data_IF_578299473298
#
_entry.id   IF_578299473298
#
_cell.length_a   1.000
_cell.length_b   1.000
_cell.length_c   1.000
_cell.angle_alpha   90.00
_cell.angle_beta   90.00
_cell.angle_gamma   90.00
#
_symmetry.space_group_name_H-M   'P 1'
#
loop_
_entity.id
_entity.type
_entity.pdbx_description
1 polymer ?
#
# COMPACT_ATOMS: atom_id res chain seq x y z
N UNK A 1 -9.37 -12.67 64.10
CA UNK A 1 -8.80 -12.63 62.99
C UNK A 1 -8.47 -11.65 62.94
N UNK A 2 -6.99 -11.62 62.90
CA UNK A 2 -6.07 -12.49 62.22
C UNK A 2 -6.40 -11.74 60.80
N UNK A 3 -5.10 -11.66 59.98
CA UNK A 3 -3.30 -10.88 60.42
C UNK A 3 -3.27 -9.89 59.61
N UNK A 4 -2.43 -8.70 59.98
CA UNK A 4 -0.92 -9.12 60.46
C UNK A 4 0.00 -9.26 59.17
N UNK A 5 0.62 -8.04 59.16
CA UNK A 5 2.42 -8.15 58.64
C UNK A 5 2.31 -7.55 56.96
N UNK A 6 2.20 -6.12 56.54
CA UNK A 6 3.90 -5.60 55.89
C UNK A 6 5.08 -5.61 56.71
N UNK A 7 6.28 -5.87 56.33
CA UNK A 7 6.97 -4.41 56.29
C UNK A 7 8.41 -4.44 54.95
N UNK A 8 9.63 -3.93 55.04
CA UNK A 8 10.13 -2.99 54.89
C UNK A 8 10.86 -2.08 54.09
N UNK A 9 11.15 -1.23 53.88
CA UNK A 9 12.24 -1.01 52.49
C UNK A 9 13.72 -0.61 53.26
N UNK A 10 14.22 -0.32 52.04
CA UNK A 10 16.06 0.38 52.20
C UNK A 10 17.23 -0.77 52.41
N UNK A 11 18.23 -0.60 51.49
CA UNK A 11 19.41 0.51 51.47
C UNK A 11 20.33 0.38 49.84
N UNK A 12 20.99 1.93 49.93
CA UNK A 12 22.03 1.49 48.90
C UNK A 12 23.47 1.66 49.86
N UNK A 13 24.81 1.69 49.23
CA UNK A 13 25.66 1.69 48.99
C UNK A 13 26.57 1.56 47.82
N UNK A 14 27.04 3.10 47.72
CA UNK A 14 28.38 2.88 46.40
C UNK A 14 29.74 3.69 47.02
N UNK A 15 30.33 2.82 46.30
CA UNK A 15 32.47 3.76 46.00
C UNK A 15 33.12 2.79 45.91
N UNK A 16 33.50 2.76 44.12
CA UNK A 16 34.49 2.96 44.36
C UNK A 16 35.83 2.49 44.06
N UNK A 17 36.63 2.27 43.89
CA UNK A 17 37.90 2.08 43.32
C UNK A 17 38.52 1.55 42.27
N UNK A 18 39.67 2.88 40.85
CA UNK A 18 41.00 2.74 41.00
C UNK A 18 41.95 1.89 40.29
N UNK A 19 42.09 2.33 39.60
CA UNK A 19 43.55 2.14 38.72
C UNK A 19 44.62 0.69 38.67
N UNK A 20 44.74 0.12 37.83
CA UNK A 20 46.34 -0.16 37.23
C UNK A 20 46.09 -0.95 35.63
N UNK A 21 47.29 -0.24 34.87
CA UNK A 21 47.68 -0.70 33.52
C UNK A 21 48.66 -1.95 33.17
N UNK A 22 48.21 -2.83 32.61
CA UNK A 22 49.87 -3.21 32.08
C UNK A 22 49.25 -4.15 30.55
N UNK A 23 50.00 -3.66 29.44
CA UNK A 23 49.90 -4.48 27.93
C UNK A 23 50.57 -6.35 28.33
N UNK A 24 49.95 -6.62 26.92
CA UNK A 24 51.16 -7.84 26.57
C UNK A 24 50.45 -8.55 25.62
N UNK A 25 50.77 -8.71 24.34
CA UNK A 25 50.60 -9.33 22.92
C UNK A 25 49.36 -10.36 22.54
N UNK A 26 49.33 -10.13 21.47
CA UNK A 26 48.73 -11.45 20.23
C UNK A 26 48.81 -12.34 20.44
N UNK A 27 48.78 -13.12 19.15
CA UNK A 27 48.16 -13.09 17.85
C UNK A 27 46.92 -13.69 17.55
N UNK A 28 46.84 -13.27 16.15
CA UNK A 28 45.48 -13.42 14.87
C UNK A 28 45.44 -15.09 14.54
N UNK A 29 44.50 -15.32 14.61
CA UNK A 29 44.06 -16.21 13.82
C UNK A 29 43.33 -16.51 12.49
N UNK A 30 43.76 -15.79 11.31
CA UNK A 30 43.12 -15.75 10.16
C UNK A 30 42.87 -17.44 9.79
N UNK A 31 41.39 -17.44 9.23
CA UNK A 31 40.97 -18.50 8.03
C UNK A 31 39.68 -18.58 7.69
N UNK A 32 39.65 -18.02 6.10
CA UNK A 32 39.29 -18.27 5.10
C UNK A 32 38.08 -19.13 4.91
N UNK A 33 36.82 -18.40 4.04
CA UNK A 33 36.08 -18.57 3.47
C UNK A 33 36.12 -19.94 2.30
N UNK A 34 35.49 -20.80 2.31
CA UNK A 34 35.23 -21.05 0.54
C UNK A 34 33.21 -20.34 0.31
N UNK A 35 33.58 -20.66 -0.92
CA UNK A 35 31.96 -20.34 -1.85
C UNK A 35 30.57 -21.28 -1.76
N UNK A 36 29.76 -21.10 -2.67
CA UNK A 36 28.84 -22.09 -2.90
C UNK A 36 28.08 -22.49 -2.29
N UNK A 37 26.95 -22.74 -2.25
CA UNK A 37 26.14 -23.68 -2.32
C UNK A 37 24.41 -23.40 -2.45
N UNK A 38 24.19 -23.16 -3.67
CA UNK A 38 22.68 -23.13 -3.88
C UNK A 38 21.31 -23.47 -3.14
N UNK A 39 20.55 -22.34 -3.10
CA UNK A 39 19.73 -22.45 -2.21
C UNK A 39 18.37 -22.39 -3.11
N UNK A 40 17.55 -23.41 -2.61
CA UNK A 40 16.38 -23.71 -3.72
C UNK A 40 14.97 -22.85 -3.60
N UNK A 41 14.16 -22.20 -4.36
CA UNK A 41 12.94 -21.74 -4.42
C UNK A 41 12.16 -22.24 -3.13
N UNK A 42 11.68 -21.18 -2.24
CA UNK A 42 10.76 -22.28 -1.07
C UNK A 42 9.40 -21.38 -1.80
N UNK A 43 8.47 -22.29 -1.61
CA UNK A 43 6.94 -22.52 -2.11
C UNK A 43 6.13 -21.40 -1.60
N UNK A 44 5.18 -21.22 -2.51
CA UNK A 44 3.66 -20.18 -2.00
C UNK A 44 3.37 -21.44 -0.65
N UNK A 45 3.24 -20.16 0.28
CA UNK A 45 2.44 -20.20 1.56
C UNK A 45 0.52 -20.52 1.29
N UNK A 46 0.37 -21.76 1.10
CA UNK A 46 -1.15 -21.73 0.88
C UNK A 46 -1.55 -21.58 2.50
N UNK A 47 -2.19 -20.21 2.79
CA UNK A 47 -3.60 -20.81 4.08
C UNK A 47 -4.88 -20.90 4.14
N UNK A 48 -5.56 -21.92 4.93
CA UNK A 48 -6.53 -22.57 4.78
C UNK A 48 -7.65 -21.71 5.34
N UNK A 49 -8.60 -21.90 4.46
CA UNK A 49 -9.66 -21.23 4.26
C UNK A 49 -10.85 -22.53 5.40
N UNK A 50 -11.01 -21.57 6.92
CA UNK A 50 -12.15 -22.43 7.75
C UNK A 50 -13.72 -22.04 7.38
N UNK A 51 -14.43 -22.70 7.16
CA UNK A 51 -15.89 -22.35 6.73
C UNK A 51 -16.52 -21.96 7.32
N UNK A 52 -17.44 -21.14 6.77
CA UNK A 52 -18.50 -20.93 7.69
C UNK A 52 -19.84 -20.42 6.09
N UNK A 53 -20.47 -21.01 6.34
CA UNK A 53 -22.06 -21.04 5.91
C UNK A 53 -22.37 -20.89 4.16
N UNK A 54 -22.47 -22.21 3.55
CA UNK A 54 -23.40 -22.41 2.14
C UNK A 54 -24.36 -21.49 2.28
N UNK A 55 -24.52 -20.81 1.13
CA UNK A 55 -26.17 -20.67 0.36
C UNK A 55 -26.16 -20.80 -1.24
N UNK A 56 -26.66 -22.59 -1.44
CA UNK A 56 -26.49 -22.96 -2.96
C UNK A 56 -26.98 -22.51 -4.00
N UNK A 57 -26.45 -21.66 -4.82
CA UNK A 57 -26.56 -21.49 -6.16
C UNK A 57 -26.00 -22.32 -7.15
N UNK A 58 -27.22 -23.32 -7.77
CA UNK A 58 -26.91 -24.43 -8.79
C UNK A 58 -25.93 -23.52 -10.02
N UNK A 59 -24.35 -23.67 -10.78
CA UNK A 59 -24.04 -23.26 -11.81
C UNK A 59 -24.33 -24.16 -12.83
N UNK A 60 -24.51 -23.62 -13.88
CA UNK A 60 -24.27 -24.46 -15.32
C UNK A 60 -23.18 -25.27 -15.26
N UNK A 61 -23.02 -26.47 -16.47
CA UNK A 61 -21.35 -27.14 -16.58
C UNK A 61 -20.68 -26.62 -16.98
N UNK A 62 -19.45 -26.29 -16.57
CA UNK A 62 -18.42 -25.89 -17.55
C UNK A 62 -17.98 -26.54 -18.90
N UNK A 63 -18.32 -25.59 -19.86
CA UNK A 63 -17.33 -25.67 -21.08
C UNK A 63 -16.11 -25.82 -21.38
N UNK A 64 -15.70 -26.87 -21.65
CA UNK A 64 -14.19 -27.07 -21.81
C UNK A 64 -13.65 -25.44 -22.07
N UNK A 65 -12.34 -25.03 -22.19
CA UNK A 65 -11.98 -23.61 -21.93
C UNK A 65 -11.81 -23.48 -23.71
N UNK A 66 -12.24 -22.45 -24.13
CA UNK A 66 -11.83 -21.86 -25.72
C UNK A 66 -10.65 -21.75 -26.13
N UNK A 67 -10.23 -22.32 -26.41
CA UNK A 67 -8.33 -21.71 -27.18
C UNK A 67 -8.16 -20.39 -26.85
N UNK A 68 -7.38 -20.27 -25.74
CA UNK A 68 -7.39 -19.15 -25.71
C UNK A 68 -6.43 -18.04 -26.55
N UNK A 69 -7.07 -17.21 -27.58
CA UNK A 69 -6.66 -16.22 -28.80
C UNK A 69 -5.36 -15.60 -28.19
N UNK A 70 -4.03 -15.74 -28.87
CA UNK A 70 -3.20 -14.88 -28.41
C UNK A 70 -3.51 -13.64 -29.09
N UNK A 71 -3.24 -12.72 -28.49
CA UNK A 71 -3.22 -10.84 -29.01
C UNK A 71 -1.89 -10.66 -29.24
N UNK A 72 -2.29 -10.43 -30.44
CA UNK A 72 -1.24 -9.58 -31.09
C UNK A 72 -1.34 -8.09 -30.95
N UNK A 73 -0.02 -7.62 -30.30
CA UNK A 73 0.05 -5.79 -30.48
C UNK A 73 0.21 -5.23 -31.24
N UNK A 74 -0.79 -3.99 -31.31
CA UNK A 74 -0.70 -2.81 -32.46
C UNK A 74 1.07 -2.64 -33.01
N UNK A 75 1.25 -3.05 -34.31
CA UNK A 75 2.89 -3.07 -34.43
C UNK A 75 2.53 -2.23 -35.84
N UNK A 76 3.78 -0.93 -35.78
CA UNK A 76 3.81 -0.45 -37.15
C UNK A 76 4.30 -1.20 -38.45
N UNK A 77 3.77 -1.55 -39.32
CA UNK A 77 3.93 -1.62 -40.32
C UNK A 77 4.63 -1.00 -41.73
N UNK A 78 5.27 -0.77 -41.48
CA UNK A 78 6.23 0.33 -42.82
C UNK A 78 5.64 -0.83 -44.31
N UNK A 79 5.44 0.09 -45.17
CA UNK A 79 5.20 -0.85 -46.56
C UNK A 79 6.83 -0.29 -46.93
N UNK A 80 7.41 -1.95 -47.63
CA UNK A 80 8.61 -1.30 -48.02
C UNK A 80 8.98 -0.90 -49.68
N UNK A 81 7.97 -0.48 -50.39
CA UNK A 81 7.69 -0.06 -51.33
C UNK A 81 7.54 1.49 -51.46
N UNK A 82 6.39 1.88 -50.05
CA UNK A 82 6.09 3.61 -50.39
C UNK A 82 6.90 4.07 -49.17
N UNK A 83 7.74 3.33 -48.53
CA UNK A 83 8.20 4.19 -47.13
C UNK A 83 6.76 4.21 -45.73
N UNK A 84 5.66 4.63 -46.36
CA UNK A 84 4.27 5.09 -45.43
C UNK A 84 4.21 3.90 -44.34
N UNK A 85 4.16 4.83 -43.25
CA UNK A 85 4.18 3.56 -42.00
C UNK A 85 2.14 3.47 -41.28
N UNK A 86 1.90 2.40 -41.69
CA UNK A 86 -0.10 2.20 -41.25
C UNK A 86 0.50 1.08 -40.06
N UNK A 87 -0.60 2.04 -38.79
CA UNK A 87 -0.76 1.59 -37.54
C UNK A 87 -2.03 0.99 -37.93
N UNK A 88 -2.46 -0.71 -37.66
CA UNK A 88 -3.20 -0.88 -37.69
C UNK A 88 -3.49 -1.37 -36.17
N UNK A 89 -4.75 -1.04 -35.89
CA UNK A 89 -4.91 -1.62 -34.59
C UNK A 89 -4.97 -3.14 -33.51
N UNK A 90 -4.84 -3.24 -32.88
CA UNK A 90 -4.91 -5.16 -32.34
C UNK A 90 -5.97 -5.65 -32.72
N UNK A 91 -5.11 -6.79 -33.01
CA UNK A 91 -6.85 -8.06 -33.75
C UNK A 91 -7.88 -8.13 -32.87
N UNK A 92 -8.36 -7.69 -32.12
CA UNK A 92 -9.59 -7.84 -30.89
C UNK A 92 -10.00 -6.97 -30.13
N UNK A 93 -9.63 -5.60 -30.37
CA UNK A 93 -9.86 -4.10 -30.01
C UNK A 93 -11.01 -4.12 -29.74
N UNK A 94 -12.29 -4.58 -30.94
CA UNK A 94 -13.54 -4.18 -30.89
C UNK A 94 -13.94 -5.19 -29.71
N UNK A 95 -14.30 -6.18 -29.95
CA UNK A 95 -14.28 -7.04 -29.36
C UNK A 95 -14.27 -7.35 -27.74
N UNK A 96 -12.88 -6.75 -27.18
CA UNK A 96 -12.47 -6.30 -26.01
C UNK A 96 -13.49 -4.95 -25.44
N UNK A 97 -13.90 -3.97 -26.10
CA UNK A 97 -14.04 -2.21 -25.69
C UNK A 97 -15.46 -2.73 -25.74
N UNK A 98 -16.17 -3.65 -26.80
CA UNK A 98 -17.67 -4.27 -26.62
C UNK A 98 -17.88 -5.08 -25.12
N UNK A 99 -17.03 -5.89 -24.94
CA UNK A 99 -17.08 -6.62 -23.59
C UNK A 99 -17.31 -5.65 -22.25
N UNK A 100 -15.86 -4.61 -22.21
CA UNK A 100 -16.10 -3.81 -21.04
C UNK A 100 -17.05 -2.68 -20.96
N UNK A 101 -17.36 -2.08 -22.84
CA UNK A 101 -18.56 -1.37 -22.42
C UNK A 101 -20.16 -2.11 -22.02
N UNK A 102 -20.15 -3.57 -22.50
CA UNK A 102 -21.46 -4.38 -21.62
C UNK A 102 -21.33 -4.41 -20.30
N UNK A 103 -20.14 -4.57 -19.52
CA UNK A 103 -20.19 -4.98 -18.33
C UNK A 103 -20.21 -3.12 -17.27
N UNK A 104 -19.66 -2.14 -18.44
CA UNK A 104 -20.51 -1.24 -17.73
C UNK A 104 -21.46 -0.43 -17.64
N UNK A 105 -22.66 -1.05 -18.61
CA UNK A 105 -24.14 -0.56 -18.63
C UNK A 105 -24.72 -1.12 -17.80
N UNK A 106 -25.66 0.29 -17.37
CA UNK A 106 -26.34 -0.13 -16.28
C UNK A 106 -27.42 -1.91 -16.41
N UNK A 107 -27.01 -2.55 -15.06
CA UNK A 107 -27.42 -3.42 -14.94
C UNK A 107 -26.20 -4.74 -15.02
N UNK A 108 -25.25 -3.84 -15.50
CA UNK A 108 -23.84 -4.93 -15.42
C UNK A 108 -22.78 -5.17 -14.72
N UNK A 109 -21.89 -5.85 -14.35
CA UNK A 109 -20.89 -6.31 -13.36
C UNK A 109 -20.18 -5.70 -12.62
N UNK A 110 -19.58 -4.27 -13.42
CA UNK A 110 -18.89 -3.16 -13.09
C UNK A 110 -19.87 -2.00 -13.08
N UNK A 111 -21.02 -1.93 -13.30
CA UNK A 111 -21.98 -0.45 -13.36
C UNK A 111 -21.63 0.03 -11.62
N UNK A 112 -21.36 1.17 -11.48
CA UNK A 112 -20.76 1.89 -10.59
C UNK A 112 -20.21 1.37 -9.14
N UNK A 113 -18.92 1.37 -10.29
CA UNK A 113 -17.85 0.57 -9.93
C UNK A 113 -16.94 1.71 -8.57
N UNK A 114 -16.28 1.51 -7.53
CA UNK A 114 -16.38 2.35 -6.61
C UNK A 114 -14.95 3.78 -6.63
N UNK A 115 -14.28 3.15 -7.78
CA UNK A 115 -13.50 3.62 -8.26
C UNK A 115 -14.05 4.77 -9.14
N UNK A 116 -15.46 5.22 -9.87
CA UNK A 116 -15.71 5.93 -10.68
C UNK A 116 -16.01 6.91 -9.74
N UNK A 117 -16.29 6.90 -8.72
CA UNK A 117 -17.24 7.84 -7.37
C UNK A 117 -15.71 7.97 -6.73
N UNK A 118 -15.06 7.46 -6.11
CA UNK A 118 -14.43 7.36 -5.11
C UNK A 118 -12.49 7.35 -5.35
N UNK A 119 -12.77 7.27 -7.02
CA UNK A 119 -11.09 7.07 -7.41
C UNK A 119 -10.07 8.18 -7.01
N UNK A 120 -9.04 7.88 -6.21
CA UNK A 120 -7.80 8.62 -6.34
C UNK A 120 -7.56 10.28 -6.85
N UNK A 121 -8.31 9.93 -8.52
CA UNK A 121 -7.92 11.60 -9.32
C UNK A 121 -9.64 12.23 -8.95
N UNK A 122 -10.16 11.20 -7.99
CA UNK A 122 -11.06 12.42 -6.98
C UNK A 122 -11.53 13.16 -5.74
N UNK A 123 -10.60 12.67 -4.93
CA UNK A 123 -10.74 13.19 -3.54
C UNK A 123 -9.68 14.06 -3.32
N UNK A 124 -9.07 15.10 -4.17
CA UNK A 124 -8.76 16.69 -4.32
C UNK A 124 -9.65 17.06 -3.46
N UNK A 125 -9.79 18.11 -2.69
CA UNK A 125 -10.82 19.22 -2.32
C UNK A 125 -10.86 20.53 -3.44
N UNK A 126 -12.05 20.09 -4.00
CA UNK A 126 -11.91 21.50 -5.08
C UNK A 126 -12.16 22.87 -4.66
N UNK A 127 -12.16 23.01 -3.40
CA UNK A 127 -12.46 24.34 -2.59
C UNK A 127 -11.15 24.69 -2.12
N UNK A 128 -10.08 23.69 -2.30
CA UNK A 128 -8.83 23.71 -1.86
C UNK A 128 -8.05 25.18 -3.15
N UNK A 129 -7.03 25.41 -2.46
CA UNK A 129 -5.98 26.13 -3.32
C UNK A 129 -5.57 25.24 -4.49
N UNK A 130 -5.01 25.84 -5.45
CA UNK A 130 -4.41 24.60 -6.65
C UNK A 130 -3.12 23.87 -6.27
N UNK A 131 -2.18 24.77 -5.50
CA UNK A 131 -1.56 24.04 -5.32
C UNK A 131 -1.70 22.71 -3.83
N UNK A 132 -2.51 23.06 -2.87
CA UNK A 132 -2.88 21.89 -2.06
C UNK A 132 -3.90 20.62 -3.01
N UNK A 133 -4.85 21.19 -3.82
CA UNK A 133 -5.30 20.23 -4.58
C UNK A 133 -4.61 19.18 -5.46
N UNK A 134 -3.21 19.84 -5.97
CA UNK A 134 -1.78 18.50 -6.68
C UNK A 134 -1.40 17.99 -5.51
N UNK A 135 -1.44 18.79 -4.06
CA UNK A 135 -0.70 17.89 -2.93
C UNK A 135 -1.66 16.74 -2.82
N UNK A 136 -2.97 17.06 -2.44
CA UNK A 136 -4.13 16.53 -1.68
C UNK A 136 -4.74 14.67 -3.20
N UNK A 137 -3.84 15.06 -4.09
CA UNK A 137 -3.98 14.11 -5.51
C UNK A 137 -3.08 13.45 -5.14
N UNK A 138 -1.11 14.09 -4.67
CA UNK A 138 -0.56 12.93 -4.57
C UNK A 138 -0.27 12.07 -3.23
N UNK A 139 -0.87 12.55 -2.40
CA UNK A 139 -1.23 11.96 -1.14
C UNK A 139 -2.08 10.89 -1.05
N UNK A 140 -3.13 11.26 -2.01
CA UNK A 140 -4.21 9.85 -2.76
C UNK A 140 -3.72 8.83 -3.55
N UNK A 141 -2.49 9.30 -4.05
CA UNK A 141 -1.63 8.53 -4.68
C UNK A 141 -1.06 7.11 -4.44
N UNK A 142 -0.33 8.67 -3.13
CA UNK A 142 0.63 7.50 -2.06
C UNK A 142 -0.16 6.56 -1.46
N UNK A 143 -1.51 6.78 -0.88
CA UNK A 143 -2.31 5.63 0.01
C UNK A 143 -3.20 4.89 -0.96
N UNK A 144 -3.22 5.05 -2.07
CA UNK A 144 -3.91 4.17 -3.01
C UNK A 144 -3.59 2.33 -2.96
N UNK A 145 -1.77 2.81 -3.13
CA UNK A 145 -1.95 1.40 -2.93
C UNK A 145 -1.75 0.19 -2.22
N UNK A 146 -2.01 -0.85 -2.68
CA UNK A 146 -2.70 -1.63 -1.99
C UNK A 146 -3.98 -1.50 -0.90
N UNK A 147 -4.68 -0.30 -1.04
CA UNK A 147 -5.94 0.30 -0.21
C UNK A 147 -7.30 0.14 -1.32
N UNK A 148 -8.08 -0.03 -1.18
CA UNK A 148 -9.60 -0.13 -1.76
C UNK A 148 -9.83 1.75 -1.91
N UNK A 149 -10.62 1.48 -2.69
CA UNK A 149 -10.95 3.26 -3.43
C UNK A 149 -11.49 3.71 -2.57
N UNK A 150 -12.05 2.86 -1.76
CA UNK A 150 -13.53 3.30 -0.05
C UNK A 150 -12.45 4.12 1.19
N UNK A 151 -12.17 2.97 1.09
CA UNK A 151 -10.72 3.22 2.41
C UNK A 151 -9.81 4.50 2.35
N UNK A 152 -9.57 3.97 0.95
CA UNK A 152 -8.71 5.77 0.85
C UNK A 152 -9.24 7.09 0.35
N UNK A 153 -10.56 6.89 -0.06
CA UNK A 153 -11.18 8.44 0.30
C UNK A 153 -11.67 8.28 1.97
N UNK A 154 -12.02 8.03 2.22
CA UNK A 154 -12.31 8.36 3.72
C UNK A 154 -10.84 8.31 4.62
N UNK A 155 -9.83 8.04 4.56
CA UNK A 155 -8.68 7.97 4.56
C UNK A 155 -8.56 9.84 4.72
N UNK A 156 -8.29 9.93 2.94
CA UNK A 156 -8.18 11.31 2.69
C UNK A 156 -9.05 12.07 3.31
N UNK A 157 -10.77 11.74 3.67
CA UNK A 157 -11.61 13.04 3.74
C UNK A 157 -11.06 13.24 5.22
N UNK A 158 -10.65 12.31 6.45
CA UNK A 158 -10.28 12.53 7.62
C UNK A 158 -8.70 13.35 7.23
N UNK A 159 -7.91 12.96 6.75
CA UNK A 159 -6.49 14.21 6.64
C UNK A 159 -7.19 15.84 6.37
N UNK A 160 -8.06 15.81 5.61
CA UNK A 160 -8.69 17.33 5.46
C UNK A 160 -9.45 17.55 6.26
N UNK A 161 -9.94 16.97 6.94
CA UNK A 161 -10.94 17.40 8.25
C UNK A 161 -10.15 17.66 9.35
N UNK A 162 -9.46 16.57 9.95
CA UNK A 162 -8.74 16.58 11.04
C UNK A 162 -7.40 16.68 11.72
N UNK A 163 -6.57 16.98 10.65
CA UNK A 163 -4.83 16.78 10.55
C UNK A 163 -4.99 18.46 11.00
N UNK A 164 -4.23 18.39 12.27
CA UNK A 164 -4.23 19.49 13.20
C UNK A 164 -3.10 20.53 12.51
N UNK A 165 -3.41 21.52 12.68
CA UNK A 165 -2.42 23.16 11.96
C UNK A 165 -1.37 23.39 12.71
N UNK A 166 -0.60 23.45 11.97
CA UNK A 166 0.98 23.65 12.41
C UNK A 166 1.17 24.50 13.12
N UNK A 167 0.35 25.50 13.41
CA UNK A 167 0.52 26.99 14.65
C UNK A 167 -0.99 26.94 14.95
N UNK A 168 -0.93 27.69 15.81
CA UNK A 168 -1.84 27.89 16.17
C UNK A 168 -2.68 29.40 15.60
N UNK A 169 -3.82 29.50 15.10
CA UNK A 169 -4.51 30.12 14.24
C UNK A 169 -4.80 29.52 13.21
N UNK A 170 -3.30 29.01 12.45
CA UNK A 170 -3.78 28.34 10.99
C UNK A 170 -4.74 27.56 10.38
N UNK A 171 -4.92 27.64 9.05
CA UNK A 171 -5.88 26.11 8.87
C UNK A 171 -5.57 25.07 9.29
N UNK A 172 -6.61 23.76 9.30
CA UNK A 172 -6.38 22.82 10.08
C UNK A 172 -6.40 22.20 8.58
N UNK A 173 -6.78 20.65 8.48
CA UNK A 173 -6.63 20.03 7.40
C UNK A 173 -5.30 19.96 6.31
N UNK A 174 -5.30 18.85 5.44
CA UNK A 174 -4.50 18.01 4.72
C UNK A 174 -3.79 19.51 3.86
N UNK A 175 -2.56 20.32 4.30
CA UNK A 175 -1.93 20.87 3.34
C UNK A 175 -0.26 20.53 3.32
N UNK A 176 0.64 20.97 2.99
CA UNK A 176 2.11 20.12 2.89
C UNK A 176 2.57 20.98 4.44
N UNK A 177 2.58 22.54 5.44
CA UNK A 177 2.89 23.00 6.40
C UNK A 177 2.31 21.52 7.55
N UNK A 178 0.74 21.34 7.35
CA UNK A 178 0.52 20.96 8.17
C UNK A 178 1.49 19.07 8.53
N UNK A 179 1.33 18.41 7.19
CA UNK A 179 1.82 17.45 7.71
C UNK A 179 3.61 17.47 7.72
N UNK A 180 4.00 18.43 7.39
CA UNK A 180 5.77 18.08 8.13
C UNK A 180 5.69 18.63 9.35
N UNK A 181 4.73 19.30 9.85
CA UNK A 181 4.53 19.19 11.47
C UNK A 181 3.98 18.43 12.49
N UNK A 182 3.07 17.61 11.64
CA UNK A 182 2.60 16.98 12.56
C UNK A 182 3.56 15.52 13.28
N UNK A 183 3.03 15.10 14.19
CA UNK A 183 3.76 13.43 14.79
C UNK A 183 3.08 12.83 14.18
N UNK A 184 4.56 11.80 13.68
CA UNK A 184 3.97 10.73 12.93
C UNK A 184 2.77 9.61 13.64
N UNK A 185 2.58 9.65 15.25
CA UNK A 185 1.56 9.08 15.70
C UNK A 185 0.52 9.56 15.28
N UNK A 186 0.41 11.05 15.16
CA UNK A 186 -1.19 11.15 14.92
C UNK A 186 -1.44 11.07 13.53
N UNK A 187 -0.33 11.38 12.37
CA UNK A 187 -0.30 10.77 10.96
C UNK A 187 -0.94 9.72 10.74
N UNK A 188 -0.12 8.84 11.55
CA UNK A 188 -0.31 6.94 11.92
C UNK A 188 -1.89 6.93 11.65
N UNK A 189 -2.29 7.21 12.99
CA UNK A 189 -3.86 7.17 13.41
C UNK A 189 -4.99 7.59 12.28
N UNK A 190 -4.19 8.63 11.38
CA UNK A 190 -5.57 9.24 10.67
C UNK A 190 -5.47 8.32 9.45
N UNK A 191 -4.47 7.96 9.05
CA UNK A 191 -4.52 6.85 7.90
C UNK A 191 -4.46 5.30 8.62
N UNK A 192 -4.62 4.50 9.39
CA UNK A 192 -4.52 3.41 10.26
C UNK A 192 -5.48 2.51 9.37
N UNK A 193 -6.55 2.84 8.69
CA UNK A 193 -6.85 2.30 7.85
C UNK A 193 -6.19 1.71 6.34
N UNK A 194 -5.52 2.66 6.10
CA UNK A 194 -4.77 2.29 5.01
C UNK A 194 -3.79 1.22 4.90
N UNK A 195 -3.86 0.45 4.11
CA UNK A 195 -2.78 -0.84 4.03
C UNK A 195 -1.22 0.08 4.10
N UNK A 196 -0.36 -0.84 4.67
CA UNK A 196 0.88 -0.42 4.81
C UNK A 196 0.89 1.15 5.90
N UNK A 197 0.02 1.44 6.05
CA UNK A 197 0.23 2.87 7.18
C UNK A 197 1.80 3.15 8.09
N UNK A 198 1.91 1.91 8.27
CA UNK A 198 3.65 2.36 8.75
C UNK A 198 4.95 2.37 8.03
N UNK A 199 4.75 2.35 7.10
CA UNK A 199 5.11 2.59 6.05
C UNK A 199 4.98 3.98 4.96
N UNK A 200 4.15 4.12 5.53
CA UNK A 200 3.29 5.54 4.83
C UNK A 200 3.25 6.84 5.43
N UNK A 201 3.72 6.70 7.04
CA UNK A 201 3.55 7.53 7.88
C UNK A 201 5.28 7.95 8.10
#
# INVERSE_FOLDING_TARGET
MEDCFSPPPKKRLRTTDTTTAMNTTAPIKTRTRPKTITSPVLSIKTELIIDQSVQSTSSPPKASPARRRVRKPATPKTDPLTGETSISPPSDWEDMYNSVKKMRAPGGPAHGAAVDTMGCERLADRTASAQDQRFHTLIALMLSSQTKDTVNAVAMQRLKTELPAHRPGARMGLNLENVLAVDADILNELIWAVGFHNNKT
#
